data_IF_710885520393
#
_entry.id   IF_710885520393
#
_cell.length_a   1.000
_cell.length_b   1.000
_cell.length_c   1.000
_cell.angle_alpha   90.00
_cell.angle_beta   90.00
_cell.angle_gamma   90.00
#
_symmetry.space_group_name_H-M   'P 1'
#
loop_
_entity.id
_entity.type
_entity.pdbx_description
1 polymer ?
#
# COMPACT_ATOMS: atom_id res chain seq x y z
N UNK A 1 -8.14 7.56 4.79
CA UNK A 1 -9.21 8.14 3.91
C UNK A 1 -10.50 7.48 3.44
N UNK A 2 -10.92 8.66 3.45
CA UNK A 2 -12.36 8.62 3.34
C UNK A 2 -13.73 7.16 3.04
N UNK A 3 -14.02 6.74 3.85
CA UNK A 3 -15.34 5.72 3.31
C UNK A 3 -15.81 5.73 2.19
N UNK A 4 -15.31 4.33 1.22
CA UNK A 4 -16.35 4.36 -0.18
C UNK A 4 -17.53 4.15 -0.16
N UNK A 5 -18.52 4.28 -0.74
CA UNK A 5 -19.69 4.03 -0.37
C UNK A 5 -20.33 2.25 -0.62
N UNK A 6 -21.44 2.44 0.41
CA UNK A 6 -21.36 0.97 1.06
C UNK A 6 -21.36 -0.01 -0.45
N UNK A 7 -22.32 0.39 -1.44
CA UNK A 7 -22.18 0.12 -2.46
C UNK A 7 -21.48 -0.94 -3.20
N UNK A 8 -20.89 0.02 -3.36
CA UNK A 8 -19.30 -0.33 -4.32
C UNK A 8 -18.05 -1.13 -3.33
N UNK A 9 -18.76 -1.22 -1.71
CA UNK A 9 -18.04 -1.67 -1.06
C UNK A 9 -18.33 -3.25 -1.16
N UNK A 10 -19.79 -3.69 -1.51
CA UNK A 10 -20.19 -4.78 -1.21
C UNK A 10 -20.10 -5.19 -2.47
N UNK A 11 -19.87 -4.73 -3.76
CA UNK A 11 -20.01 -5.24 -5.16
C UNK A 11 -18.76 -5.69 -5.71
N UNK A 12 -17.43 -4.87 -5.93
CA UNK A 12 -16.15 -4.78 -6.23
C UNK A 12 -15.38 -5.40 -4.56
N UNK A 13 -15.17 -4.38 -3.67
CA UNK A 13 -14.00 -4.41 -2.59
C UNK A 13 -14.26 -5.67 -1.94
N UNK A 14 -15.04 -6.31 -1.64
CA UNK A 14 -15.22 -7.07 -0.76
C UNK A 14 -15.00 -8.60 -1.47
N UNK A 15 -15.30 -8.63 -2.81
CA UNK A 15 -14.89 -9.50 -3.85
C UNK A 15 -13.71 -10.07 -3.59
N UNK A 16 -12.52 -8.58 -3.84
CA UNK A 16 -11.66 -8.70 -3.88
C UNK A 16 -10.67 -8.89 -2.60
N UNK A 17 -11.27 -8.27 -1.41
CA UNK A 17 -10.56 -8.88 0.00
C UNK A 17 -10.95 -10.43 0.23
N UNK A 18 -12.32 -11.08 -0.32
CA UNK A 18 -12.25 -12.08 -0.44
C UNK A 18 -11.41 -13.21 -0.94
N UNK A 19 -10.84 -12.63 -1.90
CA UNK A 19 -10.09 -13.17 -2.76
C UNK A 19 -8.64 -13.07 -1.96
N UNK A 20 -8.16 -12.35 -1.50
CA UNK A 20 -6.95 -12.10 -1.01
C UNK A 20 -6.95 -12.38 0.78
N UNK A 21 -8.11 -13.26 1.25
CA UNK A 21 -8.16 -13.36 2.73
C UNK A 21 -9.07 -12.75 3.41
N UNK A 22 -9.16 -11.90 3.27
CA UNK A 22 -10.32 -10.78 4.06
C UNK A 22 -10.30 -10.90 4.65
N UNK A 23 -8.69 -10.55 5.64
CA UNK A 23 -7.96 -9.71 6.41
C UNK A 23 -6.96 -8.70 5.92
N UNK A 24 -6.71 -8.75 4.70
CA UNK A 24 -5.40 -7.60 4.95
C UNK A 24 -5.50 -6.92 5.37
N UNK A 25 -4.66 -6.34 6.03
CA UNK A 25 -4.56 -5.20 6.99
C UNK A 25 -3.15 -3.92 6.63
N UNK A 26 -2.34 -4.73 6.11
CA UNK A 26 -0.75 -4.00 5.69
C UNK A 26 -0.92 -4.68 4.16
N UNK A 27 -0.56 -3.66 3.27
CA UNK A 27 0.30 -4.40 1.84
C UNK A 27 1.11 -3.13 2.04
N UNK A 28 2.90 -3.68 1.21
CA UNK A 28 3.74 -3.40 1.36
C UNK A 28 4.14 -3.42 -0.02
N UNK A 29 4.15 -2.86 -1.04
CA UNK A 29 5.29 -2.62 -2.25
C UNK A 29 6.50 -2.20 -2.37
N UNK A 30 7.21 -3.32 -2.64
CA UNK A 30 9.13 -3.01 -3.13
C UNK A 30 9.77 -3.29 -4.11
N UNK A 31 10.70 -2.76 -4.39
CA UNK A 31 11.66 -3.16 -5.15
C UNK A 31 11.36 -1.91 -6.49
N UNK A 32 10.31 -2.32 -7.01
CA UNK A 32 10.14 -1.47 -8.34
C UNK A 32 8.89 -0.20 -7.98
N UNK A 33 8.94 1.23 -8.40
CA UNK A 33 8.13 1.80 -8.37
C UNK A 33 6.78 1.36 -8.87
N UNK A 34 5.73 1.83 -7.81
CA UNK A 34 4.15 1.55 -8.43
C UNK A 34 3.64 2.70 -9.19
N UNK A 35 2.78 2.46 -9.89
CA UNK A 35 2.25 3.73 -10.89
C UNK A 35 1.14 4.03 -9.73
N UNK A 36 1.24 5.58 -9.22
CA UNK A 36 0.16 6.44 -8.46
C UNK A 36 -1.29 5.55 -8.64
N UNK A 37 -1.72 5.39 -9.74
CA UNK A 37 -3.01 4.72 -9.90
C UNK A 37 -3.34 3.97 -9.63
N UNK A 38 -2.50 2.58 -9.72
CA UNK A 38 -2.16 1.35 -8.95
C UNK A 38 -2.65 1.18 -7.60
N UNK A 39 -1.71 2.41 -7.29
CA UNK A 39 -1.13 2.40 -5.55
C UNK A 39 -2.83 3.36 -5.08
N UNK A 40 -3.52 4.07 -5.75
CA UNK A 40 -4.50 4.77 -5.35
C UNK A 40 -5.68 3.73 -5.06
N UNK A 41 -5.45 3.09 -6.05
CA UNK A 41 -6.85 1.98 -6.67
C UNK A 41 -6.92 1.14 -5.34
N UNK A 42 -5.83 0.42 -4.89
CA UNK A 42 -5.00 -0.17 -3.76
C UNK A 42 -5.64 -0.50 -2.54
N UNK A 43 -5.53 1.60 -2.45
CA UNK A 43 -5.81 2.35 -1.03
C UNK A 43 -7.27 2.44 -0.62
N UNK A 44 -7.98 2.78 -1.96
CA UNK A 44 -9.22 2.33 -2.46
C UNK A 44 -10.04 0.76 -1.83
N UNK A 45 -9.61 0.19 -2.83
CA UNK A 45 -9.82 -1.47 -2.62
C UNK A 45 -9.96 -1.80 -1.12
N UNK A 46 -8.80 -1.27 -0.53
CA UNK A 46 -8.02 -2.61 0.69
C UNK A 46 -9.19 -1.73 1.92
N UNK A 47 -9.42 -0.25 1.48
CA UNK A 47 -9.52 0.75 2.79
C UNK A 47 -8.45 0.85 3.99
N UNK A 48 -7.32 0.37 3.65
CA UNK A 48 -6.31 -0.23 4.46
C UNK A 48 -4.77 0.67 4.01
N UNK A 49 -4.12 0.13 5.05
CA UNK A 49 -2.45 0.92 4.54
C UNK A 49 -2.27 0.22 3.83
N UNK A 50 -1.62 0.91 2.29
CA UNK A 50 -0.43 0.47 1.18
C UNK A 50 0.22 1.18 1.39
N UNK A 51 1.77 1.37 1.88
CA UNK A 51 2.83 1.77 1.90
C UNK A 51 3.87 1.19 0.94
N UNK A 52 4.66 2.13 0.17
CA UNK A 52 5.55 1.70 -0.78
C UNK A 52 6.89 1.90 0.07
N UNK A 53 7.83 0.87 0.02
CA UNK A 53 9.29 0.52 0.45
C UNK A 53 9.94 0.57 -0.52
N UNK A 54 11.57 1.06 -0.55
CA UNK A 54 12.21 0.91 -1.64
C UNK A 54 13.34 0.33 -0.59
N UNK A 55 14.30 -0.97 -1.84
CA UNK A 55 15.12 -1.87 -0.78
C UNK A 55 15.74 -3.21 -2.35
N UNK A 56 16.89 -3.33 -1.74
CA UNK A 56 17.40 -4.00 -2.72
C UNK A 56 18.44 -5.19 -1.79
N UNK A 57 18.80 -6.17 -2.22
CA UNK A 57 19.53 -7.34 -1.79
C UNK A 57 20.92 -6.76 -1.36
N UNK A 58 21.41 -6.15 -1.92
CA UNK A 58 22.56 -5.15 -1.73
C UNK A 58 22.65 -4.54 -0.43
N UNK A 59 21.54 -4.21 -0.06
CA UNK A 59 20.93 -2.85 1.36
C UNK A 59 20.49 -3.57 2.22
N UNK A 60 20.54 -4.96 2.57
CA UNK A 60 19.77 -5.55 3.95
C UNK A 60 18.17 -5.11 3.69
N UNK A 61 17.67 -5.80 2.53
CA UNK A 61 16.54 -5.91 2.56
C UNK A 61 15.19 -4.35 2.54
N UNK A 62 15.76 -3.18 3.01
CA UNK A 62 14.57 -2.23 2.67
C UNK A 62 15.15 -0.95 3.19
N UNK A 63 15.31 -0.39 2.29
CA UNK A 63 16.68 1.16 2.50
C UNK A 63 15.49 2.81 2.86
N UNK A 64 13.78 2.21 2.40
CA UNK A 64 13.07 3.61 2.63
C UNK A 64 12.28 3.01 2.59
N UNK A 65 11.02 4.01 3.73
CA UNK A 65 9.55 3.46 3.63
C UNK A 65 8.86 4.57 3.70
N UNK A 66 7.68 4.72 2.93
CA UNK A 66 6.78 5.83 3.07
C UNK A 66 6.32 5.17 4.49
N UNK A 67 5.75 6.58 5.20
CA UNK A 67 5.48 6.50 6.84
C UNK A 67 4.13 6.44 6.91
N UNK A 68 3.65 5.67 7.91
CA UNK A 68 2.07 5.25 8.25
C UNK A 68 0.86 6.31 7.45
N UNK A 69 1.72 7.43 8.22
CA UNK A 69 0.48 8.74 8.20
C UNK A 69 0.88 9.59 6.62
N UNK A 70 1.33 9.16 5.89
CA UNK A 70 2.21 9.84 4.60
C UNK A 70 1.17 9.32 3.53
N UNK A 71 0.10 9.75 2.99
CA UNK A 71 -0.95 9.29 1.97
C UNK A 71 -0.80 9.59 0.88
N UNK A 72 0.40 10.51 0.23
CA UNK A 72 0.76 11.05 -0.75
C UNK A 72 1.52 9.23 -1.42
N UNK A 73 1.06 9.46 -2.96
CA UNK A 73 1.93 8.68 -3.86
C UNK A 73 2.96 8.95 -5.15
N UNK A 74 3.52 8.13 -5.21
CA UNK A 74 4.89 8.31 -6.00
C UNK A 74 6.14 8.88 -5.24
N UNK A 75 6.30 9.08 -3.97
CA UNK A 75 7.74 9.04 -3.35
C UNK A 75 8.09 7.74 -2.78
N UNK A 76 9.36 7.25 -1.79
CA UNK A 76 9.61 5.91 -1.23
C UNK A 76 9.50 6.48 0.09
N UNK A 77 9.25 7.22 0.41
CA UNK A 77 9.51 7.93 1.97
C UNK A 77 10.83 8.16 2.18
N UNK A 78 11.23 8.28 3.76
CA UNK A 78 12.14 8.65 4.59
C UNK A 78 13.04 7.43 4.45
N UNK A 79 14.30 7.47 4.56
CA UNK A 79 15.20 6.53 5.00
C UNK A 79 15.23 5.65 6.06
N UNK A 80 15.23 4.43 5.99
CA UNK A 80 15.39 3.47 7.69
C UNK A 80 16.42 4.06 8.32
N UNK A 81 15.95 4.57 9.66
CA UNK A 81 17.26 4.53 10.92
C UNK A 81 18.31 3.86 10.95
N UNK A 82 18.12 2.67 10.40
CA UNK A 82 19.13 1.61 10.73
C UNK A 82 19.79 0.89 9.36
N UNK A 83 19.64 1.87 8.61
CA UNK A 83 20.38 1.76 7.13
C UNK A 83 21.45 2.89 7.00
#
# INVERSE_FOLDING_TARGET
GKNPSPMWDRLVFNKIKDKLGGRVRLMVSGASPLSPDVMEFLKICFGGRVTEGYGMTESSCVISCIDDGDILSGHVGSPNPAC
#
